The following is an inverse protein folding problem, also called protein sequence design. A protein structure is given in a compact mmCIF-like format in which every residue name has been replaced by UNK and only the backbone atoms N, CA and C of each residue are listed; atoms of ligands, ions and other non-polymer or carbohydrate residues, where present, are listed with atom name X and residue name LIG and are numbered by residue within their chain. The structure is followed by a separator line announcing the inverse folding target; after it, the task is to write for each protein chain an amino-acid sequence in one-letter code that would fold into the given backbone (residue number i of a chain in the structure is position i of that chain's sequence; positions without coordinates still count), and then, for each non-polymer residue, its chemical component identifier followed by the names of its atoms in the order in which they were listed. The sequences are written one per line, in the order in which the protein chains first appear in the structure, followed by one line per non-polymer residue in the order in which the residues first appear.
data_IF_757217670707
#
_entry.id   IF_757217670707
#
_cell.length_a   1.000
_cell.length_b   1.000
_cell.length_c   1.000
_cell.angle_alpha   90.00
_cell.angle_beta   90.00
_cell.angle_gamma   90.00
#
_symmetry.space_group_name_H-M   'P 1'
#
loop_
_entity.id
_entity.type
_entity.pdbx_description
1 polymer ?
#
# COMPACT_ATOMS: atom_id res chain seq x y z
N UNK A 1 16.49 9.63 -7.06
CA UNK A 1 15.66 10.13 -6.53
C UNK A 1 15.13 11.04 -7.83
N UNK A 2 16.11 12.38 -7.82
CA UNK A 2 15.96 12.76 -9.17
C UNK A 2 15.50 12.17 -10.77
N UNK A 3 15.94 11.33 -10.95
CA UNK A 3 16.33 10.57 -12.42
C UNK A 3 14.77 10.16 -12.21
N UNK A 4 14.46 9.51 -11.21
CA UNK A 4 13.26 8.12 -10.90
C UNK A 4 11.79 9.72 -11.15
N UNK A 5 12.15 10.26 -10.56
CA UNK A 5 11.33 11.57 -10.12
C UNK A 5 10.79 12.46 -11.43
N UNK A 6 11.67 12.71 -12.48
CA UNK A 6 11.64 12.81 -14.07
C UNK A 6 10.93 11.67 -15.00
N UNK A 7 11.33 10.80 -14.41
CA UNK A 7 11.15 9.23 -15.78
C UNK A 7 9.27 8.74 -14.94
N UNK A 8 8.85 9.32 -13.87
CA UNK A 8 7.78 9.25 -13.33
C UNK A 8 6.75 10.55 -13.96
N UNK A 9 7.36 11.77 -14.21
CA UNK A 9 6.41 12.60 -14.25
C UNK A 9 6.61 12.59 -16.11
N UNK A 10 7.22 11.98 -16.60
CA UNK A 10 7.34 12.10 -17.93
C UNK A 10 5.71 10.39 -18.45
N UNK A 11 5.94 9.93 -17.55
CA UNK A 11 4.90 8.89 -17.82
C UNK A 11 3.35 9.35 -17.67
N UNK A 12 3.36 10.24 -16.61
CA UNK A 12 1.66 11.12 -16.35
C UNK A 12 1.85 11.78 -17.27
N UNK A 13 2.81 12.53 -17.84
CA UNK A 13 2.45 13.42 -19.05
C UNK A 13 2.13 12.79 -19.94
N UNK A 14 2.53 11.27 -20.52
CA UNK A 14 2.17 10.44 -21.74
C UNK A 14 1.13 9.80 -21.51
N UNK A 15 0.49 9.56 -20.26
CA UNK A 15 -1.17 8.99 -20.01
C UNK A 15 -1.82 10.61 -19.95
N UNK A 16 -1.42 11.54 -20.19
CA UNK A 16 -2.63 13.15 -20.24
C UNK A 16 -3.02 13.07 -18.57
N UNK A 17 -2.51 12.59 -17.73
CA UNK A 17 -2.95 12.85 -16.61
C UNK A 17 -1.88 13.11 -15.88
N UNK A 18 -2.32 14.18 -14.81
CA UNK A 18 -1.86 14.96 -13.84
C UNK A 18 -0.92 14.21 -12.80
N UNK A 19 0.00 14.43 -12.50
CA UNK A 19 0.69 13.78 -11.40
C UNK A 19 0.29 13.61 -9.80
N UNK A 20 -0.51 12.49 -9.15
CA UNK A 20 -1.36 12.45 -7.98
C UNK A 20 -0.48 13.33 -6.71
N UNK A 21 -1.75 13.89 -5.99
CA UNK A 21 -1.24 14.83 -4.88
C UNK A 21 -0.23 13.97 -3.73
N UNK A 22 -0.69 12.73 -3.51
CA UNK A 22 0.03 11.88 -2.95
C UNK A 22 1.74 11.37 -3.34
N UNK A 23 2.16 11.70 -4.47
CA UNK A 23 3.32 11.47 -4.69
C UNK A 23 4.14 12.73 -4.27
N UNK A 24 3.53 14.37 -4.86
CA UNK A 24 4.33 15.15 -4.37
C UNK A 24 3.97 15.13 -3.03
N UNK A 25 3.52 14.86 -1.84
CA UNK A 25 3.44 15.28 -0.51
C UNK A 25 4.71 14.09 -0.11
N UNK A 26 5.01 13.02 -0.88
CA UNK A 26 5.89 11.97 -0.45
C UNK A 26 6.93 12.79 -0.89
N UNK A 27 7.63 13.22 -1.94
CA UNK A 27 8.50 14.05 -2.10
C UNK A 27 8.43 15.01 -1.43
N UNK A 28 7.84 15.55 -1.05
CA UNK A 28 8.04 16.55 0.31
C UNK A 28 8.62 15.56 1.42
N UNK A 29 8.02 14.80 2.46
CA UNK A 29 8.18 14.24 3.01
C UNK A 29 9.74 13.92 3.08
N UNK A 30 10.09 13.26 2.14
CA UNK A 30 11.33 12.72 1.74
C UNK A 30 12.76 13.86 2.17
N UNK A 31 12.27 15.15 1.30
CA UNK A 31 13.27 16.06 1.48
C UNK A 31 12.98 16.14 3.14
N UNK A 32 11.99 16.09 3.75
CA UNK A 32 12.62 16.71 5.22
C UNK A 32 13.20 15.52 6.05
N UNK A 33 13.35 14.45 5.49
CA UNK A 33 13.53 13.21 6.70
C UNK A 33 14.78 13.29 7.41
N UNK A 34 16.27 14.34 7.20
CA UNK A 34 16.77 14.00 7.48
C UNK A 34 17.20 15.32 8.48
N UNK A 35 16.17 16.61 8.26
CA UNK A 35 16.58 17.74 9.14
C UNK A 35 14.90 17.94 10.13
N UNK A 36 14.33 17.56 9.31
CA UNK A 36 12.51 17.42 9.92
C UNK A 36 12.07 16.27 9.75
N UNK A 37 12.32 14.94 11.18
CA UNK A 37 11.68 13.91 10.89
C UNK A 37 10.11 13.51 11.28
N UNK A 38 9.80 14.68 12.53
CA UNK A 38 8.56 14.91 12.66
C UNK A 38 7.70 15.11 11.51
N UNK A 39 8.35 16.25 10.99
CA UNK A 39 7.19 17.01 9.56
C UNK A 39 7.73 15.83 8.73
N UNK A 40 8.39 14.99 8.17
CA UNK A 40 8.52 14.12 7.68
C UNK A 40 7.55 12.89 7.63
N UNK A 41 7.52 12.43 8.64
CA UNK A 41 6.46 11.60 8.98
C UNK A 41 4.73 11.90 8.99
N UNK A 42 4.57 12.76 9.24
CA UNK A 42 3.29 13.81 9.00
C UNK A 42 2.88 13.62 7.64
N UNK A 43 3.79 14.40 6.64
CA UNK A 43 4.02 14.83 5.51
C UNK A 43 3.89 13.31 4.84
N UNK A 44 4.50 12.20 5.21
CA UNK A 44 4.31 10.38 4.66
C UNK A 44 2.77 10.33 4.64
N UNK A 45 2.37 10.25 6.22
CA UNK A 45 1.24 9.98 6.41
C UNK A 45 -0.04 10.56 5.53
N UNK A 46 0.00 12.00 5.67
CA UNK A 46 -0.66 12.42 4.52
C UNK A 46 -0.44 12.12 2.86
N UNK A 47 0.51 12.00 2.58
CA UNK A 47 0.49 11.50 1.38
C UNK A 47 -0.38 10.58 1.01
N UNK A 48 0.30 8.86 1.49
CA UNK A 48 -0.70 8.30 1.43
C UNK A 48 -2.14 8.26 1.96
N UNK A 49 -2.58 9.30 2.86
CA UNK A 49 -3.82 9.55 2.80
C UNK A 49 -4.76 10.03 1.64
N UNK A 50 -3.53 10.92 1.28
CA UNK A 50 -4.44 11.71 0.05
C UNK A 50 -4.46 10.81 -1.05
N UNK A 51 -3.37 9.75 -1.54
CA UNK A 51 -3.35 9.52 -2.60
C UNK A 51 -4.60 8.19 -2.58
N UNK A 52 -4.82 7.76 -1.30
CA UNK A 52 -5.86 6.80 -0.87
C UNK A 52 -7.03 7.28 -1.20
N UNK A 53 -7.69 8.62 -0.76
CA UNK A 53 -8.68 9.59 -0.96
C UNK A 53 -8.98 9.60 -2.64
N UNK A 54 -7.75 10.18 -3.18
CA UNK A 54 -7.68 10.20 -4.69
C UNK A 54 -8.41 9.09 -5.61
N UNK A 55 -7.30 8.00 -5.17
CA UNK A 55 -7.57 6.56 -5.92
C UNK A 55 -9.68 6.39 -5.38
N UNK A 56 -9.59 6.07 -4.46
CA UNK A 56 -11.08 5.96 -4.01
C UNK A 56 -12.01 6.90 -4.94
N UNK A 57 -11.91 8.19 -4.94
CA UNK A 57 -12.47 9.13 -5.61
C UNK A 57 -12.73 8.75 -7.54
N UNK A 58 -11.82 8.25 -7.49
CA UNK A 58 -11.35 8.25 -9.37
C UNK A 58 -12.22 6.98 -9.32
N UNK A 59 -12.27 5.83 -8.60
CA UNK A 59 -12.89 3.99 -8.90
C UNK A 59 -14.18 4.68 -8.40
N UNK A 60 -14.76 5.21 -7.02
CA UNK A 60 -15.94 4.98 -6.74
C UNK A 60 -16.85 6.72 -6.58
N UNK A 61 -16.69 7.15 -7.61
CA UNK A 61 -16.93 8.63 -7.67
C UNK A 61 -18.17 9.05 -7.08
N UNK A 62 -19.43 7.96 -6.95
CA UNK A 62 -20.48 8.27 -5.97
C UNK A 62 -19.90 8.45 -4.56
N UNK A 63 -18.86 7.96 -3.84
CA UNK A 63 -18.44 8.31 -2.64
C UNK A 63 -17.71 9.67 -2.47
N UNK A 64 -17.18 10.67 -3.31
CA UNK A 64 -16.30 11.17 -3.12
C UNK A 64 -16.40 12.27 -2.34
N UNK A 65 -18.05 12.66 -2.22
CA UNK A 65 -19.19 13.67 -1.22
C UNK A 65 -18.49 13.22 0.49
N UNK A 66 -18.41 11.62 0.66
CA UNK A 66 -18.32 11.34 1.73
C UNK A 66 -16.55 11.44 1.95
N UNK A 67 -15.84 11.15 1.29
CA UNK A 67 -14.77 11.37 1.59
C UNK A 67 -13.98 12.90 1.91
N UNK A 68 -14.71 13.81 1.00
CA UNK A 68 -14.65 15.37 1.26
C UNK A 68 -15.27 15.82 2.85
N UNK A 69 -16.57 15.35 3.08
CA UNK A 69 -16.81 16.16 4.27
C UNK A 69 -17.06 15.28 5.40
N UNK A 70 -16.20 14.16 5.97
CA UNK A 70 -16.68 12.99 6.71
C UNK A 70 -14.89 13.31 7.05
N UNK A 71 -14.31 12.84 8.42
CA UNK A 71 -13.17 12.37 9.31
C UNK A 71 -13.15 11.05 8.21
N UNK A 72 -11.73 11.11 7.66
CA UNK A 72 -11.35 9.45 7.17
C UNK A 72 -11.47 8.89 7.94
N UNK A 73 -11.82 7.26 8.35
CA UNK A 73 -11.57 6.41 8.80
C UNK A 73 -9.80 6.21 9.05
N UNK A 74 -9.55 5.20 10.13
CA UNK A 74 -7.79 5.06 10.22
C UNK A 74 -7.67 4.19 8.68
N UNK A 75 -6.14 4.93 8.29
CA UNK A 75 -5.94 4.43 6.29
C UNK A 75 -5.89 3.03 6.45
N UNK A 76 -5.47 2.05 6.95
CA UNK A 76 -5.02 0.53 7.08
C UNK A 76 -6.53 -0.02 7.62
N UNK A 77 -7.54 0.40 7.69
CA UNK A 77 -9.16 0.36 8.12
C UNK A 77 -9.71 -0.04 6.50
N UNK A 78 -9.42 0.99 5.65
CA UNK A 78 -10.17 1.46 4.60
C UNK A 78 -9.34 0.71 3.49
N UNK A 79 -7.80 0.47 3.49
CA UNK A 79 -6.81 -0.11 2.34
C UNK A 79 -7.21 -2.08 2.33
N UNK A 80 -8.05 -2.16 3.52
CA UNK A 80 -8.41 -3.65 3.93
C UNK A 80 -10.23 -3.80 3.99
N UNK A 81 -10.74 -2.96 4.23
CA UNK A 81 -12.57 -3.25 3.98
C UNK A 81 -12.95 -2.67 2.83
N UNK A 82 -12.31 -1.42 2.23
CA UNK A 82 -12.94 -0.94 1.08
C UNK A 82 -12.45 -1.36 -0.29
N UNK A 83 -10.96 -1.72 0.03
CA UNK A 83 -10.06 -2.14 -1.30
C UNK A 83 -10.97 -3.21 -1.82
N UNK A 84 -11.66 -3.96 -1.36
CA UNK A 84 -11.62 -5.92 -1.67
C UNK A 84 -13.03 -5.27 -2.80
N UNK A 85 -13.70 -3.86 -2.37
CA UNK A 85 -14.95 -3.68 -3.26
C UNK A 85 -14.66 -2.85 -4.21
N UNK A 86 -13.65 -2.52 -4.66
CA UNK A 86 -13.02 -1.58 -5.57
C UNK A 86 -12.78 -2.27 -6.72
N UNK A 87 -13.23 -2.27 -8.59
CA UNK A 87 -13.03 -2.19 -9.28
C UNK A 87 -11.60 -2.12 -9.82
N UNK A 88 -10.34 -2.90 -9.90
CA UNK A 88 -8.90 -2.26 -10.44
C UNK A 88 -8.81 -2.64 -11.99
N UNK A 89 -7.99 -2.19 -12.97
CA UNK A 89 -7.79 -2.40 -14.06
C UNK A 89 -6.44 -3.29 -13.94
N UNK A 90 -5.23 -2.99 -12.91
CA UNK A 90 -4.73 -4.79 -12.79
C UNK A 90 -4.89 -5.37 -11.53
N UNK A 91 -4.31 -6.39 -11.59
CA UNK A 91 -3.70 -7.34 -10.62
C UNK A 91 -2.36 -8.20 -10.75
N UNK A 92 -2.22 -7.87 -9.85
CA UNK A 92 -0.94 -8.54 -9.50
C UNK A 92 -1.29 -10.16 -9.33
N UNK A 93 -0.22 -11.23 -9.78
CA UNK A 93 0.32 -12.20 -9.84
C UNK A 93 -0.91 -13.24 -9.24
N UNK A 94 -1.73 -13.34 -9.99
CA UNK A 94 -2.85 -14.37 -9.48
C UNK A 94 -3.41 -14.19 -8.34
N UNK A 95 -3.67 -13.05 -7.77
CA UNK A 95 -4.61 -12.88 -6.42
C UNK A 95 -5.63 -11.57 -6.92
N UNK A 96 -6.66 -12.10 -5.97
CA UNK A 96 -7.42 -10.32 -5.91
C UNK A 96 -6.96 -9.27 -5.22
N UNK A 97 -7.04 -8.35 -5.87
CA UNK A 97 -7.18 -6.75 -4.88
C UNK A 97 -6.48 -6.38 -4.02
N UNK A 98 -5.76 -5.86 -3.49
CA UNK A 98 -5.10 -5.92 -2.02
C UNK A 98 -3.98 -5.58 -1.60
N UNK A 99 -3.58 -5.12 -0.38
CA UNK A 99 -2.20 -5.01 0.55
C UNK A 99 -1.45 -6.31 0.78
N UNK A 100 -0.40 -6.19 0.82
CA UNK A 100 0.59 -7.32 1.69
C UNK A 100 0.21 -6.94 3.20
N UNK A 101 0.09 -7.64 3.90
CA UNK A 101 0.09 -7.49 5.16
C UNK A 101 1.41 -6.54 6.00
N UNK A 102 2.51 -6.89 5.64
CA UNK A 102 3.60 -6.30 6.02
C UNK A 102 3.30 -5.19 5.74
N UNK A 103 3.17 -4.42 4.46
CA UNK A 103 2.47 -2.47 4.46
C UNK A 103 1.74 -2.39 5.26
N UNK A 104 0.71 -3.04 5.11
CA UNK A 104 -0.34 -2.21 6.02
C UNK A 104 -0.22 -2.17 7.55
N UNK A 105 0.65 -3.01 8.75
CA UNK A 105 1.18 -3.43 9.18
C UNK A 105 2.21 -1.69 9.71
N UNK A 106 2.96 -1.58 8.93
CA UNK A 106 3.86 -0.68 8.51
C UNK A 106 3.32 0.81 8.51
N UNK A 107 2.04 1.10 7.68
CA UNK A 107 1.53 1.76 7.59
C UNK A 107 0.62 2.07 8.38
N UNK A 108 -0.24 1.04 9.37
CA UNK A 108 -0.72 1.55 11.17
C UNK A 108 0.73 2.25 12.33
N UNK A 109 2.03 1.22 11.78
CA UNK A 109 2.58 1.84 12.96
C UNK A 109 2.54 2.91 12.60
N UNK A 110 3.35 3.79 11.31
CA UNK A 110 3.16 5.16 10.44
C UNK A 110 2.07 6.12 10.95
N UNK A 111 0.63 5.59 11.22
CA UNK A 111 -0.08 6.77 11.54
C UNK A 111 -0.32 6.54 13.37
N UNK A 112 -0.13 5.69 13.55
CA UNK A 112 0.00 5.78 15.14
C UNK A 112 1.33 6.73 15.75
N UNK A 113 2.38 6.84 15.14
CA UNK A 113 3.45 7.35 15.50
C UNK A 113 3.11 9.11 14.81
N UNK A 114 2.02 9.49 14.02
CA UNK A 114 1.40 10.73 13.38
C UNK A 114 0.94 11.20 14.37
N UNK A 115 -0.22 10.50 14.91
CA UNK A 115 -1.14 10.85 15.71
C UNK A 115 -0.05 10.89 17.07
N UNK A 116 0.35 10.13 17.87
CA UNK A 116 0.91 10.68 18.88
C UNK A 116 1.92 12.15 18.72
N UNK A 117 2.77 12.57 17.54
CA UNK A 117 3.30 13.04 16.89
C UNK A 117 2.86 14.53 17.24
N UNK A 118 1.59 14.51 16.84
CA UNK A 118 0.36 15.43 16.47
C UNK A 118 -0.14 15.83 17.83
N UNK A 119 -0.53 14.99 18.54
CA UNK A 119 -1.13 15.32 20.00
C UNK A 119 0.14 15.64 21.07
N UNK A 120 1.47 15.77 20.43
CA UNK A 120 2.33 16.04 21.72
C UNK A 120 2.79 14.89 22.69
N UNK A 121 3.02 14.01 22.03
CA UNK A 121 2.94 12.89 23.09
C UNK A 121 4.24 13.29 22.68
N UNK A 122 5.33 12.84 23.81
CA UNK A 122 7.34 12.86 23.51
C UNK A 122 6.98 11.01 22.88
N UNK A 123 7.50 11.35 21.32
CA UNK A 123 7.88 10.00 20.78
C UNK A 123 8.99 10.00 20.22
N UNK A 124 10.02 9.14 20.15
CA UNK A 124 11.49 9.00 19.59
C UNK A 124 11.11 7.88 18.14
N UNK A 125 10.81 8.20 17.06
CA UNK A 125 10.74 7.35 16.12
C UNK A 125 11.99 7.71 15.45
N UNK A 126 12.77 6.37 15.25
CA UNK A 126 14.21 6.01 14.54
C UNK A 126 14.26 6.55 13.24
N UNK A 127 15.21 6.94 13.12
CA UNK A 127 16.06 7.19 11.49
C UNK A 127 15.35 6.23 10.19
N UNK A 128 15.85 4.80 10.93
CA UNK A 128 15.11 3.74 10.15
C UNK A 128 13.66 3.50 10.01
N UNK A 129 12.96 3.55 10.74
CA UNK A 129 11.46 3.38 10.85
C UNK A 129 10.64 4.23 10.59
N UNK A 130 11.23 5.82 10.72
CA UNK A 130 10.85 6.74 9.38
C UNK A 130 11.05 6.53 8.04
N UNK A 131 12.67 5.99 7.64
CA UNK A 131 12.85 5.33 6.17
C UNK A 131 11.90 3.88 5.44
N UNK A 132 11.20 2.96 6.90
CA UNK A 132 10.50 2.10 6.69
C UNK A 132 9.30 2.46 6.29
N UNK A 133 8.71 3.38 7.21
CA UNK A 133 7.27 4.41 6.74
C UNK A 133 7.54 4.71 5.22
N UNK A 134 7.93 5.51 5.20
CA UNK A 134 8.50 6.39 3.76
C UNK A 134 8.73 5.45 2.84
N UNK A 135 8.99 4.11 2.79
CA UNK A 135 9.41 3.45 1.66
C UNK A 135 7.91 2.36 1.60
N UNK A 136 7.13 2.51 3.15
CA UNK A 136 5.81 1.69 2.73
C UNK A 136 4.80 2.63 1.92
N UNK A 137 4.65 4.42 2.35
CA UNK A 137 4.16 5.25 1.79
C UNK A 137 4.18 5.23 0.21
N UNK A 138 5.22 5.52 -0.63
CA UNK A 138 6.07 4.84 -1.57
C UNK A 138 5.19 3.66 -2.43
N UNK A 139 5.40 2.76 -1.72
CA UNK A 139 5.19 1.83 -2.21
C UNK A 139 3.38 1.47 -2.73
N UNK A 140 2.99 1.88 -1.61
CA UNK A 140 1.30 1.82 -1.59
C UNK A 140 0.85 3.32 -2.93
N UNK A 141 1.37 4.00 -2.44
CA UNK A 141 1.07 5.23 -3.99
C UNK A 141 1.38 4.11 -5.56
N UNK A 142 2.65 3.59 -5.42
CA UNK A 142 2.67 2.83 -6.61
C UNK A 142 1.74 2.17 -6.98
N UNK A 143 1.31 1.15 -6.18
CA UNK A 143 0.39 -0.21 -5.70
C UNK A 143 -0.94 0.63 -6.30
N UNK A 144 -1.41 2.31 -5.87
CA UNK A 144 -2.17 2.68 -6.60
C UNK A 144 -2.73 2.59 -7.92
N UNK A 145 -1.41 3.39 -8.56
CA UNK A 145 -1.16 3.80 -9.51
C UNK A 145 -1.51 2.52 -10.55
N UNK A 146 -0.74 1.80 -10.21
CA UNK A 146 -0.64 -0.12 -10.81
C UNK A 146 -1.87 0.10 -10.96
N UNK A 147 -3.05 -0.51 -9.61
CA UNK A 147 -4.52 -0.36 -9.96
C UNK A 147 -5.16 0.10 -10.77
N UNK A 148 -4.75 1.35 -10.89
CA UNK A 148 -5.62 2.31 -11.91
C UNK A 148 -5.28 1.98 -13.66
N UNK A 149 -4.31 1.06 -13.55
CA UNK A 149 -4.02 0.50 -15.07
C UNK A 149 -2.78 0.95 -15.15
N UNK A 150 -1.77 1.72 -14.55
CA UNK A 150 -0.38 2.59 -15.07
C UNK A 150 0.69 1.46 -14.89
N UNK A 151 1.17 0.22 -15.31
CA UNK A 151 1.96 -0.86 -15.79
C UNK A 151 3.28 -0.68 -15.03
N UNK A 152 3.96 0.38 -15.82
CA UNK A 152 5.08 1.01 -15.03
C UNK A 152 5.01 1.34 -13.84
N UNK A 153 4.07 1.94 -13.30
CA UNK A 153 4.22 1.80 -11.37
C UNK A 153 4.67 0.71 -10.98
N UNK A 154 4.54 -0.02 -11.32
CA UNK A 154 4.91 -1.49 -10.86
C UNK A 154 6.32 -1.81 -10.53
N UNK A 155 7.09 -1.07 -10.96
CA UNK A 155 8.55 -1.74 -11.52
C UNK A 155 9.48 -0.69 -10.05
N UNK A 156 9.04 0.04 -9.76
CA UNK A 156 8.86 0.99 -8.63
C UNK A 156 8.39 0.68 -7.40
N UNK A 157 7.72 -0.46 -7.18
CA UNK A 157 7.44 -1.53 -6.11
C UNK A 157 8.74 -1.82 -5.58
N UNK A 158 8.83 -2.22 -4.03
CA UNK A 158 9.69 -3.00 -3.61
C UNK A 158 9.43 -4.23 -3.81
N UNK A 159 10.66 -5.19 -4.00
CA UNK A 159 10.66 -6.29 -4.22
C UNK A 159 10.20 -7.15 -2.94
N UNK A 160 10.19 -6.98 -1.60
CA UNK A 160 9.76 -7.92 -0.31
C UNK A 160 8.24 -7.10 -0.48
N UNK A 161 7.51 -6.38 -0.75
CA UNK A 161 5.93 -5.73 -1.45
C UNK A 161 5.54 -6.90 -1.93
N UNK A 162 6.04 -6.93 -3.59
CA UNK A 162 5.95 -7.82 -4.51
C UNK A 162 5.68 -9.30 -4.39
N UNK A 163 6.79 -9.72 -3.82
CA UNK A 163 6.88 -10.69 -3.26
C UNK A 163 5.81 -11.27 -2.36
N UNK A 164 5.26 -10.62 -0.81
CA UNK A 164 4.19 -10.48 -0.62
C UNK A 164 3.01 -10.99 -1.20
N UNK A 165 3.07 -10.80 -2.27
CA UNK A 165 1.73 -11.14 -2.87
C UNK A 165 1.91 -12.13 -3.56
N UNK A 166 3.49 -13.08 -4.02
CA UNK A 166 3.54 -14.29 -4.39
C UNK A 166 2.80 -15.44 -2.91
N UNK A 167 2.03 -16.32 -3.56
CA UNK A 167 1.58 -17.53 -3.11
C UNK A 167 2.94 -17.67 -2.06
N UNK A 168 2.58 -18.37 -0.43
CA UNK A 168 3.85 -18.89 0.17
C UNK A 168 2.88 -20.32 -0.15
N UNK A 169 3.47 -21.12 -1.07
CA UNK A 169 3.64 -22.48 -1.78
C UNK A 169 2.38 -23.07 -0.81
N UNK A 170 1.90 -23.74 -0.82
CA UNK A 170 0.70 -24.63 -0.09
C UNK A 170 1.85 -25.58 -0.16
N UNK A 171 2.83 -26.22 1.24
CA UNK A 171 2.93 -27.53 1.01
C UNK A 171 2.56 -28.89 0.71
N UNK A 172 2.21 -29.12 -0.19
CA UNK A 172 1.43 -30.81 -0.40
C UNK A 172 1.38 -31.91 0.94
N UNK A 173 0.29 -31.55 1.59
CA UNK A 173 -0.18 -32.27 2.91
C UNK A 173 0.44 -33.81 1.94
N UNK A 174 1.41 -34.15 2.52
CA UNK A 174 2.04 -35.55 2.39
C UNK A 174 0.61 -36.79 3.31
N UNK A 175 -0.17 -36.53 2.91
CA UNK A 175 -0.90 -37.77 3.17
C UNK A 175 -1.77 -38.58 2.13
N UNK A 176 -1.04 -39.76 1.89
CA UNK A 176 -1.25 -40.78 1.76
C UNK A 176 -2.46 -41.41 2.16
N UNK A 177 -3.46 -41.96 1.16
CA UNK A 177 -4.36 -42.87 1.83
C UNK A 177 -3.61 -44.11 1.81
N UNK A 178 -3.54 -44.11 3.06
CA UNK A 178 -3.33 -46.07 3.77
C UNK A 178 -4.58 -46.98 2.75
N UNK A 179 -4.07 -47.65 1.68
CA UNK A 179 -4.88 -48.62 0.94
C UNK A 179 -5.11 -49.82 2.42
N UNK A 180 -6.32 -49.99 3.01
CA UNK A 180 -6.85 -50.40 3.70
C UNK A 180 -6.94 -51.98 3.17
N UNK A 181 -5.78 -53.10 4.00
CA UNK A 181 -6.23 -54.63 3.26
C UNK A 181 -7.08 -54.90 4.30
N UNK A 182 -8.30 -55.52 4.45
CA UNK A 182 -9.03 -55.97 5.72
C UNK A 182 -10.55 -56.35 4.76
N UNK A 183 -10.86 -56.58 3.78
CA UNK A 183 -11.97 -57.02 2.61
C UNK A 183 -11.97 -58.34 2.13
N UNK A 184 -11.39 -58.97 2.41
CA UNK A 184 -11.96 -60.93 1.75
C UNK A 184 -11.77 -61.76 3.17
N UNK A 185 -12.72 -62.28 3.16
CA UNK A 185 -13.39 -63.86 4.03
C UNK A 185 -14.00 -63.01 5.36
N UNK A 186 -15.13 -63.25 5.38
CA UNK A 186 -16.13 -64.69 6.13
C UNK A 186 -17.29 -65.09 5.57
N UNK A 187 -16.88 -65.94 5.00
CA UNK A 187 -18.66 -66.93 4.80
C UNK A 187 -19.88 -66.12 4.67
#
# INVERSE_FOLDING_TARGET
MKDDEIDRIKHYVEQGVNEPLGHHLLLEAWSQMRDNPRSALVMAIAAAETGWKEFVAHNLPQTQWLLETLPSPPLEKMLRELMPTIKTKAHFIGKKTGFPPTLLNVLKKGVNYRNRTVHGSSTSLSRDELDEVLKAVRDLLYMLDAYNGMLWASAHISHEHVSALEPVSETPDSRTPESDPSRESIR
#
